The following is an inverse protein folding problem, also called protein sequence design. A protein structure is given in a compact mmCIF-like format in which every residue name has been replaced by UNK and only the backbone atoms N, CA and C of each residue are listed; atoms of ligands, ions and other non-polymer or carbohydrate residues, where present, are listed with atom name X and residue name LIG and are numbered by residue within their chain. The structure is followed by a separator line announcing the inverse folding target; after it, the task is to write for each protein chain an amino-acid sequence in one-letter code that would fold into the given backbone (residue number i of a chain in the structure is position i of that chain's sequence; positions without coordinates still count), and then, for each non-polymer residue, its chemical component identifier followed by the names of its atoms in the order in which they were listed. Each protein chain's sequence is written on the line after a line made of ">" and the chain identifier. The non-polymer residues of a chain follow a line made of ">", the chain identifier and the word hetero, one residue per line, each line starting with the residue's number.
data_IF_839290684359
#
_entry.id   IF_839290684359
#
_cell.length_a   1.000
_cell.length_b   1.000
_cell.length_c   1.000
_cell.angle_alpha   90.00
_cell.angle_beta   90.00
_cell.angle_gamma   90.00
#
_symmetry.space_group_name_H-M   'P 1'
#
loop_
_entity.id
_entity.type
_entity.pdbx_description
1 polymer ?
#
# COMPACT_ATOMS: atom_id res chain seq x y z
N UNK A 1 41.69 -39.69 -9.45
CA UNK A 1 41.39 -38.05 -8.31
C UNK A 1 40.56 -38.35 -7.27
N UNK A 2 40.99 -38.38 -5.92
CA UNK A 2 40.09 -38.44 -4.76
C UNK A 2 40.33 -37.48 -4.22
N UNK A 3 39.91 -36.44 -4.17
CA UNK A 3 39.36 -35.77 -2.67
C UNK A 3 37.89 -36.01 -2.14
N UNK A 4 37.82 -36.35 -0.79
CA UNK A 4 36.88 -36.76 -0.38
C UNK A 4 35.22 -35.49 0.30
N UNK A 5 34.65 -35.56 -0.20
CA UNK A 5 33.71 -35.74 0.77
C UNK A 5 34.01 -35.91 2.19
N UNK A 6 32.70 -34.67 2.92
CA UNK A 6 32.57 -34.85 4.25
C UNK A 6 33.60 -33.90 5.34
N UNK A 7 33.94 -33.05 5.34
CA UNK A 7 34.93 -32.47 6.14
C UNK A 7 34.33 -30.93 6.69
N UNK A 8 33.88 -29.79 5.88
CA UNK A 8 33.62 -28.21 6.15
C UNK A 8 31.96 -28.17 6.76
N UNK A 9 31.46 -28.88 7.75
CA UNK A 9 30.61 -28.45 8.31
C UNK A 9 30.92 -28.53 9.40
N UNK A 10 31.74 -28.97 10.41
CA UNK A 10 31.78 -29.29 12.15
C UNK A 10 32.95 -28.95 13.09
N UNK A 11 34.17 -28.12 12.38
CA UNK A 11 35.13 -27.71 13.35
C UNK A 11 34.65 -26.21 13.64
N UNK A 12 33.92 -25.45 13.33
CA UNK A 12 33.57 -23.74 14.12
C UNK A 12 32.49 -24.19 14.64
N UNK A 13 32.84 -25.02 16.20
CA UNK A 13 32.54 -24.49 17.53
C UNK A 13 32.12 -23.21 17.77
N UNK A 14 30.82 -23.58 18.38
CA UNK A 14 30.11 -23.71 19.47
C UNK A 14 30.91 -22.64 20.63
N UNK A 15 30.77 -21.37 20.44
CA UNK A 15 31.03 -20.01 21.28
C UNK A 15 29.69 -18.68 21.22
N UNK A 16 28.49 -19.14 20.67
CA UNK A 16 27.95 -18.09 20.58
C UNK A 16 26.69 -18.04 20.96
N UNK A 17 26.59 -18.75 22.19
CA UNK A 17 24.92 -19.03 23.52
C UNK A 17 24.33 -18.39 24.37
N UNK A 18 25.26 -17.27 24.34
CA UNK A 18 24.23 -16.19 25.60
C UNK A 18 23.93 -14.73 24.73
N UNK A 19 22.68 -15.34 24.12
CA UNK A 19 21.94 -14.13 23.83
C UNK A 19 20.51 -14.38 24.50
N UNK A 20 20.52 -14.10 26.04
CA UNK A 20 18.99 -13.77 26.25
C UNK A 20 18.95 -12.50 26.04
N UNK A 21 17.99 -11.58 25.86
CA UNK A 21 17.43 -10.28 26.00
C UNK A 21 16.10 -10.15 25.89
N UNK A 22 15.33 -9.89 27.09
CA UNK A 22 13.83 -9.70 27.11
C UNK A 22 13.47 -8.82 26.36
N UNK A 23 12.52 -9.58 25.16
CA UNK A 23 11.46 -8.61 24.63
C UNK A 23 10.27 -7.99 25.40
N UNK A 24 10.97 -6.93 26.12
CA UNK A 24 10.95 -5.63 26.57
C UNK A 24 9.51 -4.83 25.94
N UNK A 25 7.99 -5.38 26.39
CA UNK A 25 7.36 -4.47 25.75
C UNK A 25 7.36 -3.45 24.91
N UNK A 26 6.49 -2.62 23.49
CA UNK A 26 6.26 -1.53 23.60
C UNK A 26 4.83 -1.74 24.27
N UNK A 27 4.66 -1.39 25.24
CA UNK A 27 3.10 -0.65 26.23
C UNK A 27 3.59 0.41 26.34
N UNK A 28 3.30 1.73 24.74
CA UNK A 28 3.02 2.47 25.22
C UNK A 28 1.27 2.47 24.33
N UNK A 29 0.56 2.72 25.33
CA UNK A 29 -0.96 2.85 25.13
C UNK A 29 -0.70 5.02 24.92
N UNK A 30 -0.85 5.12 23.44
CA UNK A 30 -0.78 6.72 23.07
C UNK A 30 -2.25 6.94 23.24
N UNK A 31 -2.76 6.95 24.58
CA UNK A 31 -3.72 7.75 24.79
C UNK A 31 -3.34 9.26 25.11
N UNK A 32 -3.27 9.59 23.70
CA UNK A 32 -2.97 11.48 23.61
C UNK A 32 -4.15 11.53 23.69
N UNK A 33 -5.06 12.19 25.10
CA UNK A 33 -5.94 12.97 25.32
C UNK A 33 -5.01 14.57 24.71
N UNK A 34 -5.07 14.64 23.27
CA UNK A 34 -4.82 16.06 23.31
C UNK A 34 -6.15 16.34 22.78
N UNK A 35 -7.03 17.65 23.70
CA UNK A 35 -8.57 18.14 22.78
C UNK A 35 -7.29 18.99 21.35
N UNK A 36 -7.58 18.08 20.42
CA UNK A 36 -6.98 18.91 19.19
C UNK A 36 -7.53 20.17 18.99
N UNK A 37 -7.13 20.96 18.13
CA UNK A 37 -8.23 22.15 17.48
C UNK A 37 -8.61 21.21 16.45
N UNK A 38 -9.63 20.74 16.15
CA UNK A 38 -10.43 19.98 15.33
C UNK A 38 -10.20 20.72 13.80
N UNK A 39 -8.82 19.39 13.45
CA UNK A 39 -8.75 20.09 12.15
C UNK A 39 -10.09 19.72 11.20
N UNK A 40 -9.48 20.81 10.39
CA UNK A 40 -10.77 21.34 9.52
C UNK A 40 -11.25 19.60 9.04
N UNK A 41 -12.51 19.09 8.76
CA UNK A 41 -13.09 18.07 7.99
C UNK A 41 -11.87 17.64 6.83
N UNK A 42 -11.72 16.22 6.00
CA UNK A 42 -11.09 16.05 4.92
C UNK A 42 -12.42 16.49 3.71
N UNK A 43 -11.71 17.09 2.82
CA UNK A 43 -12.49 16.91 1.69
C UNK A 43 -13.21 16.05 1.58
N UNK A 44 -14.51 16.44 0.70
CA UNK A 44 -15.42 15.72 0.11
C UNK A 44 -15.07 14.58 -0.65
N UNK A 45 -15.18 13.22 -1.02
CA UNK A 45 -14.64 12.23 -1.75
C UNK A 45 -16.30 11.03 -2.29
N UNK A 46 -17.23 11.44 -2.98
CA UNK A 46 -18.32 11.11 -3.44
C UNK A 46 -18.28 9.61 -3.46
N UNK A 47 -17.23 9.21 -4.36
CA UNK A 47 -17.00 7.76 -5.02
C UNK A 47 -16.40 7.47 -4.38
N UNK A 48 -15.28 7.85 -3.15
CA UNK A 48 -14.53 7.00 -2.73
C UNK A 48 -12.97 6.59 -3.57
N UNK A 49 -13.10 7.12 -4.57
CA UNK A 49 -11.54 6.62 -5.30
C UNK A 49 -10.02 7.54 -4.53
N UNK A 50 -10.29 8.31 -4.07
CA UNK A 50 -9.06 8.85 -3.24
C UNK A 50 -8.84 10.31 -3.96
N UNK A 51 -9.70 11.29 -5.04
CA UNK A 51 -9.82 12.20 -5.84
C UNK A 51 -10.86 13.15 -4.95
N UNK A 52 -10.11 14.44 -4.42
CA UNK A 52 -11.74 14.96 -3.90
C UNK A 52 -12.32 15.66 -5.06
N UNK A 53 -13.90 15.82 -4.82
CA UNK A 53 -14.71 15.96 -5.15
C UNK A 53 -14.76 17.47 -6.21
N UNK A 54 -13.49 18.62 -5.39
CA UNK A 54 -13.14 19.82 -6.43
C UNK A 54 -12.18 19.77 -7.30
N UNK A 55 -11.66 18.87 -7.72
CA UNK A 55 -10.83 18.33 -8.72
C UNK A 55 -11.23 16.89 -9.50
N UNK A 56 -12.51 16.12 -9.38
CA UNK A 56 -12.46 15.13 -9.68
C UNK A 56 -13.57 15.24 -10.61
N UNK A 57 -13.63 14.94 -11.66
CA UNK A 57 -14.15 15.10 -13.40
C UNK A 57 -15.29 14.61 -13.29
N UNK A 58 -15.53 13.54 -12.67
CA UNK A 58 -16.63 12.40 -12.53
C UNK A 58 -16.67 11.93 -11.15
N UNK A 59 -17.09 13.10 -9.98
CA UNK A 59 -17.13 12.99 -8.75
C UNK A 59 -18.65 11.71 -8.41
N UNK A 60 -19.42 10.86 -9.33
CA UNK A 60 -20.09 10.05 -8.31
C UNK A 60 -19.36 8.82 -9.06
N UNK A 61 -18.57 8.22 -9.95
CA UNK A 61 -17.93 7.57 -10.60
C UNK A 61 -16.46 7.24 -10.75
N UNK A 62 -16.25 6.30 -9.68
CA UNK A 62 -14.61 6.09 -9.33
C UNK A 62 -13.90 5.93 -10.74
N UNK A 63 -12.77 6.55 -10.37
CA UNK A 63 -11.53 6.22 -11.44
C UNK A 63 -11.03 4.81 -11.20
N UNK A 64 -10.67 4.25 -12.69
CA UNK A 64 -10.47 3.11 -12.85
C UNK A 64 -8.99 2.75 -12.95
N UNK A 65 -8.09 4.07 -13.14
CA UNK A 65 -6.85 3.71 -13.37
C UNK A 65 -6.65 3.60 -15.00
N UNK A 66 -7.19 3.45 -15.75
CA UNK A 66 -7.25 2.91 -17.41
C UNK A 66 -6.89 3.84 -18.03
N UNK A 67 -6.17 3.64 -19.05
CA UNK A 67 -5.62 4.66 -20.24
C UNK A 67 -6.91 5.16 -20.87
N UNK A 68 -7.36 6.45 -21.45
CA UNK A 68 -5.86 7.19 -21.65
C UNK A 68 -5.24 8.23 -20.47
N UNK A 69 -6.55 8.52 -19.28
CA UNK A 69 -5.94 9.33 -18.59
C UNK A 69 -6.08 8.38 -17.14
N UNK A 70 -5.37 8.07 -16.72
CA UNK A 70 -5.73 7.09 -15.43
C UNK A 70 -5.69 7.79 -13.79
N UNK A 71 -5.96 8.96 -13.72
CA UNK A 71 -6.14 10.23 -12.74
C UNK A 71 -6.99 11.35 -13.04
N UNK A 72 -7.70 11.54 -13.99
CA UNK A 72 -8.68 12.37 -14.51
C UNK A 72 -10.24 12.45 -13.61
N UNK A 73 -10.20 11.17 -12.89
CA UNK A 73 -11.12 11.13 -11.90
C UNK A 73 -12.23 10.10 -12.39
N UNK A 74 -12.38 9.85 -13.64
CA UNK A 74 -13.18 9.38 -14.48
C UNK A 74 -12.83 7.93 -15.26
N UNK A 75 -13.98 6.91 -15.22
CA UNK A 75 -13.60 5.76 -15.15
C UNK A 75 -13.35 5.79 -16.80
N UNK A 76 -12.52 4.84 -17.48
CA UNK A 76 -12.25 4.95 -19.20
C UNK A 76 -13.69 4.22 -20.10
N UNK A 77 -14.35 4.82 -20.66
CA UNK A 77 -15.37 4.60 -21.29
C UNK A 77 -15.36 3.60 -22.99
N UNK A 78 -13.99 4.05 -23.12
CA UNK A 78 -13.27 2.90 -24.63
C UNK A 78 -11.76 2.22 -24.21
N UNK A 79 -12.14 1.07 -23.47
CA UNK A 79 -11.24 0.46 -23.21
C UNK A 79 -9.67 0.09 -24.63
N UNK A 80 -10.78 -0.15 -25.98
CA UNK A 80 -9.41 -0.29 -26.66
C UNK A 80 -9.02 1.20 -27.61
N UNK A 81 -9.56 2.53 -27.17
CA UNK A 81 -9.15 3.31 -28.23
C UNK A 81 -10.20 3.38 -29.76
N UNK A 82 -11.29 2.41 -30.06
CA UNK A 82 -11.69 2.51 -31.43
C UNK A 82 -13.00 3.86 -31.22
N UNK A 83 -12.94 4.24 -30.18
CA UNK A 83 -14.50 5.56 -29.99
C UNK A 83 -15.61 4.58 -30.01
N UNK A 84 -15.53 3.40 -29.73
CA UNK A 84 -16.81 2.84 -29.36
C UNK A 84 -17.02 2.64 -27.94
N UNK A 85 -17.72 3.56 -27.39
CA UNK A 85 -18.24 3.34 -25.68
C UNK A 85 -18.43 2.12 -25.59
N UNK A 86 -18.12 1.26 -24.16
CA UNK A 86 -18.12 0.02 -23.57
C UNK A 86 -19.80 -0.42 -23.74
N UNK A 87 -20.69 0.19 -23.60
CA UNK A 87 -21.85 -0.33 -23.51
C UNK A 87 -22.45 -0.84 -24.90
N UNK A 88 -21.59 -0.36 -26.03
CA UNK A 88 -22.19 -0.56 -27.52
C UNK A 88 -20.96 -1.24 -28.43
N UNK A 89 -19.32 -1.49 -27.88
CA UNK A 89 -18.71 -2.27 -27.94
C UNK A 89 -19.60 -3.87 -28.10
#
# INVERSE_FOLDING_TARGET
>A
MRISQTSSWLLSLVLVTAGASVMSGCKAELKVAMKTPEAPPPPADTDGDGIPDDTDACVTEAEDGNAPDPKDGCPNKDLDGDGIPIPTD
#
